data_IF_614929232270
#
_entry.id   IF_614929232270
#
_cell.length_a   1.000
_cell.length_b   1.000
_cell.length_c   1.000
_cell.angle_alpha   90.00
_cell.angle_beta   90.00
_cell.angle_gamma   90.00
#
_symmetry.space_group_name_H-M   'P 1'
#
loop_
_entity.id
_entity.type
_entity.pdbx_description
1 polymer ?
#
# COMPACT_ATOMS: atom_id res chain seq x y z
N UNK A 1 21.36 -6.80 -12.53
CA UNK A 1 22.22 -5.80 -11.71
C UNK A 1 21.65 -5.46 -10.86
N UNK A 2 22.36 -5.96 -9.25
CA UNK A 2 21.77 -5.71 -7.93
C UNK A 2 20.96 -4.36 -7.92
N UNK A 3 19.94 -4.12 -7.30
CA UNK A 3 19.12 -2.76 -6.94
C UNK A 3 19.58 -1.70 -6.32
N UNK A 4 19.70 -0.68 -6.49
CA UNK A 4 20.97 0.17 -5.82
C UNK A 4 20.54 -0.02 -4.09
N UNK A 5 21.00 -0.08 -3.23
CA UNK A 5 20.94 -0.31 -1.37
C UNK A 5 20.76 1.00 -0.84
N UNK A 6 20.56 1.69 -0.44
CA UNK A 6 20.79 3.40 0.21
C UNK A 6 20.54 2.98 1.90
N UNK A 7 21.64 3.44 2.45
CA UNK A 7 21.57 3.58 4.08
C UNK A 7 20.67 3.55 4.29
N UNK A 8 19.74 2.95 5.90
CA UNK A 8 18.92 3.08 6.85
C UNK A 8 18.64 4.73 7.62
N UNK A 9 17.91 5.13 7.50
CA UNK A 9 17.46 6.04 8.12
C UNK A 9 18.25 7.52 7.52
N UNK A 10 18.24 7.33 6.22
CA UNK A 10 19.21 8.49 5.48
C UNK A 10 17.64 9.12 5.42
N UNK A 11 16.82 9.04 4.70
CA UNK A 11 15.20 9.98 5.00
C UNK A 11 14.76 9.98 6.52
N UNK A 12 14.54 9.16 7.17
CA UNK A 12 14.22 9.73 8.59
C UNK A 12 15.19 10.86 9.34
N UNK A 13 16.54 10.89 9.20
CA UNK A 13 17.49 11.49 9.54
C UNK A 13 16.99 13.09 8.62
N UNK A 14 16.51 13.28 7.57
CA UNK A 14 16.49 14.69 7.20
C UNK A 14 15.25 15.14 7.26
N UNK A 15 14.24 13.99 7.77
CA UNK A 15 12.86 14.65 8.62
C UNK A 15 13.05 15.61 9.87
N UNK A 16 14.40 15.55 10.25
CA UNK A 16 15.15 15.72 12.24
C UNK A 16 15.83 17.35 11.06
N UNK A 17 15.72 17.58 10.23
CA UNK A 17 16.85 19.12 9.62
C UNK A 17 15.97 19.77 9.26
N UNK A 18 16.55 21.49 8.90
CA UNK A 18 15.85 22.35 8.38
C UNK A 18 15.73 22.19 6.94
N UNK A 19 16.04 21.47 6.51
CA UNK A 19 15.87 20.91 4.67
C UNK A 19 14.41 20.64 4.25
N UNK A 20 13.54 19.87 5.61
CA UNK A 20 12.13 20.05 5.26
C UNK A 20 11.32 20.47 6.32
N UNK A 21 10.04 21.71 4.96
CA UNK A 21 9.70 22.21 5.68
C UNK A 21 8.48 21.58 6.95
N UNK A 22 7.95 22.53 7.60
CA UNK A 22 7.15 22.15 8.83
C UNK A 22 5.37 21.43 7.91
N UNK A 23 4.88 21.70 7.40
CA UNK A 23 4.03 21.21 6.32
C UNK A 23 4.20 19.76 6.09
N UNK A 24 5.87 19.47 5.65
CA UNK A 24 6.30 18.20 5.01
C UNK A 24 6.12 17.66 6.12
N UNK A 25 7.24 17.74 6.93
CA UNK A 25 7.12 16.63 8.40
C UNK A 25 5.71 16.92 9.08
N UNK A 26 4.80 17.57 9.06
CA UNK A 26 3.50 17.18 9.26
C UNK A 26 2.69 16.20 8.56
N UNK A 27 2.70 16.29 7.54
CA UNK A 27 2.69 15.20 6.72
C UNK A 27 2.99 13.90 6.96
N UNK A 28 4.41 13.26 7.28
CA UNK A 28 5.23 12.11 7.02
C UNK A 28 5.51 11.93 8.70
N UNK A 29 5.22 12.65 9.66
CA UNK A 29 5.75 12.52 10.84
C UNK A 29 4.83 11.75 11.22
N UNK A 30 3.65 11.39 11.35
CA UNK A 30 2.54 10.96 11.41
C UNK A 30 2.60 9.20 11.39
N UNK A 31 3.08 8.50 9.74
CA UNK A 31 3.39 7.72 9.28
C UNK A 31 4.18 7.20 9.97
N UNK A 32 4.80 7.76 10.48
CA UNK A 32 6.40 7.12 11.38
C UNK A 32 5.64 6.23 12.93
N UNK A 33 4.42 6.93 12.88
CA UNK A 33 3.37 6.70 14.48
C UNK A 33 3.28 4.89 14.19
N UNK A 34 3.60 3.90 15.40
CA UNK A 34 3.37 2.86 15.67
C UNK A 34 2.13 2.13 16.00
N UNK A 35 1.16 3.58 16.50
CA UNK A 35 -0.02 3.37 17.53
C UNK A 35 -0.87 2.20 16.29
N UNK A 36 -1.36 1.52 16.91
CA UNK A 36 -2.25 0.73 17.14
C UNK A 36 -3.58 1.50 15.98
N UNK A 37 -4.03 1.14 14.85
CA UNK A 37 -5.13 1.38 13.99
C UNK A 37 -6.43 1.03 14.92
N UNK A 38 -7.58 1.59 15.28
CA UNK A 38 -8.76 0.81 15.15
C UNK A 38 -9.66 1.16 13.96
N UNK A 39 -10.39 0.05 12.94
CA UNK A 39 -11.05 -0.13 11.93
C UNK A 39 -11.86 1.01 12.65
N UNK A 40 -12.47 2.07 11.43
CA UNK A 40 -13.52 3.29 10.96
C UNK A 40 -14.42 2.88 9.60
N UNK A 41 -14.13 1.62 9.23
CA UNK A 41 -15.05 1.57 8.03
C UNK A 41 -15.70 0.17 8.07
N UNK A 42 -14.43 -0.87 7.92
CA UNK A 42 -14.46 -2.64 7.66
C UNK A 42 -14.60 -2.44 9.36
N UNK A 43 -15.75 -3.82 9.76
CA UNK A 43 -15.79 -4.91 10.41
C UNK A 43 -14.30 -5.33 10.86
N UNK A 44 -14.41 -6.10 12.12
CA UNK A 44 -13.14 -6.24 12.21
C UNK A 44 -12.42 -7.43 11.04
N UNK A 45 -13.57 -8.76 11.18
CA UNK A 45 -13.61 -9.69 10.21
C UNK A 45 -12.45 -9.11 8.68
N UNK A 46 -13.61 -7.92 8.07
CA UNK A 46 -13.16 -7.81 7.03
C UNK A 46 -11.85 -6.84 7.02
N UNK A 47 -11.71 -6.49 7.70
CA UNK A 47 -10.39 -5.42 7.68
C UNK A 47 -9.00 -6.24 8.11
N UNK A 48 -9.55 -7.43 8.65
CA UNK A 48 -8.21 -8.53 8.48
C UNK A 48 -7.87 -9.34 7.66
N UNK A 49 -9.14 -9.50 6.61
CA UNK A 49 -8.97 -9.95 5.29
C UNK A 49 -8.00 -8.79 4.56
N UNK A 50 -8.28 -7.32 4.58
CA UNK A 50 -8.06 -6.68 3.60
C UNK A 50 -6.28 -7.03 4.40
N UNK A 51 -5.71 -6.69 5.34
CA UNK A 51 -4.63 -6.76 6.06
C UNK A 51 -3.65 -8.03 5.57
N UNK A 52 -4.51 -9.51 5.31
CA UNK A 52 -4.14 -10.43 4.75
C UNK A 52 -3.85 -10.21 3.48
N UNK A 53 -4.76 -9.69 2.73
CA UNK A 53 -4.10 -9.53 1.50
C UNK A 53 -3.46 -8.49 1.06
N UNK A 54 -2.92 -7.70 1.83
CA UNK A 54 -2.26 -6.56 1.59
C UNK A 54 -1.15 -6.57 1.72
N UNK A 55 -0.84 -7.95 2.52
CA UNK A 55 0.74 -8.79 2.98
C UNK A 55 0.89 -10.03 1.60
N UNK A 56 0.00 -10.09 1.05
CA UNK A 56 -0.06 -10.99 -0.44
C UNK A 56 0.41 -10.04 -1.32
N UNK A 57 -0.05 -8.94 -1.69
CA UNK A 57 0.23 -8.14 -2.78
C UNK A 57 1.46 -7.12 -2.11
N UNK A 58 1.98 -7.10 -1.52
CA UNK A 58 3.15 -6.05 -0.98
C UNK A 58 3.93 -7.31 0.36
N UNK A 59 4.32 -8.09 0.40
CA UNK A 59 5.31 -8.45 1.38
C UNK A 59 6.64 -7.90 1.10
N UNK A 60 6.67 -7.87 2.58
CA UNK A 60 7.83 -7.43 3.32
C UNK A 60 8.98 -8.20 4.03
N UNK A 61 9.10 -8.82 3.67
CA UNK A 61 10.07 -10.13 4.82
C UNK A 61 11.40 -9.58 5.14
N UNK A 62 11.70 -8.39 4.79
CA UNK A 62 12.90 -8.12 5.06
C UNK A 62 12.38 -7.18 6.39
N UNK A 63 11.76 -6.84 6.49
CA UNK A 63 11.12 -5.87 7.90
C UNK A 63 10.74 -6.47 8.74
N UNK A 64 11.30 -6.55 9.96
CA UNK A 64 10.81 -7.07 11.50
C UNK A 64 9.54 -6.44 11.67
N UNK A 65 9.33 -5.24 11.45
CA UNK A 65 7.99 -4.63 11.53
C UNK A 65 7.51 -3.81 10.23
N UNK A 66 6.59 -4.91 9.56
CA UNK A 66 6.28 -4.62 7.88
C UNK A 66 5.37 -3.27 8.24
N UNK A 67 5.18 -2.22 7.10
CA UNK A 67 4.73 -1.37 7.25
C UNK A 67 2.92 -1.27 6.94
N UNK A 68 2.26 -1.41 7.92
CA UNK A 68 0.35 -1.83 8.14
C UNK A 68 0.01 -0.84 6.74
N UNK A 69 -1.13 -1.44 5.71
CA UNK A 69 -1.19 -0.61 4.57
C UNK A 69 -2.45 -0.46 4.40
N UNK A 70 -3.38 -1.26 5.43
CA UNK A 70 -4.92 -1.62 5.28
C UNK A 70 -5.29 -0.25 6.42
N UNK A 71 -4.70 0.14 7.26
CA UNK A 71 -5.37 1.76 7.79
C UNK A 71 -5.23 2.29 6.59
N UNK A 72 -4.76 2.93 5.97
CA UNK A 72 -4.50 3.92 4.68
C UNK A 72 -5.89 3.43 4.14
N UNK A 73 -6.23 2.53 3.57
CA UNK A 73 -7.12 2.27 2.97
C UNK A 73 -8.37 2.64 3.97
N UNK A 74 -8.50 1.75 4.90
CA UNK A 74 -9.90 1.80 5.85
C UNK A 74 -10.04 3.09 5.85
N UNK A 75 -9.21 4.30 6.48
CA UNK A 75 -9.59 5.34 7.09
C UNK A 75 -10.26 6.31 6.06
N UNK A 76 -8.90 6.62 4.48
CA UNK A 76 -9.52 7.12 3.11
C UNK A 76 -11.02 6.22 3.17
N UNK A 77 -11.13 5.41 3.16
CA UNK A 77 -12.98 4.75 2.68
C UNK A 77 -13.62 5.63 4.11
N UNK A 78 -13.39 5.63 4.81
CA UNK A 78 -14.36 5.87 6.33
C UNK A 78 -14.58 7.33 6.08
N UNK A 79 -13.50 8.51 5.59
CA UNK A 79 -13.63 9.63 5.51
C UNK A 79 -14.30 9.86 4.28
N UNK A 80 -13.84 8.96 2.62
CA UNK A 80 -14.86 9.37 1.88
C UNK A 80 -14.36 9.83 1.28
N UNK A 81 -12.71 10.12 1.05
CA UNK A 81 -11.74 10.75 0.06
C UNK A 81 -11.52 9.55 -0.87
N UNK A 82 -11.30 10.75 -2.37
CA UNK A 82 -10.94 9.63 -3.73
C UNK A 82 -9.85 10.63 -4.27
N UNK A 83 -9.57 9.87 -4.87
CA UNK A 83 -8.80 10.58 -6.12
C UNK A 83 -9.19 11.64 -7.59
N UNK A 84 -10.63 11.53 -7.18
CA UNK A 84 -11.50 12.17 -8.18
C UNK A 84 -11.72 11.10 -9.49
N UNK A 85 -11.36 10.79 -9.65
CA UNK A 85 -11.78 9.56 -10.94
C UNK A 85 -12.26 7.74 -10.32
N UNK A 86 -13.29 7.38 -11.12
CA UNK A 86 -13.19 5.86 -11.19
C UNK A 86 -13.26 5.22 -13.00
N UNK A 87 -13.07 4.20 -12.77
CA UNK A 87 -13.65 3.36 -14.08
C UNK A 87 -14.97 3.52 -13.90
N UNK A 88 -15.44 3.69 -15.36
CA UNK A 88 -17.14 3.80 -15.97
C UNK A 88 -18.32 2.28 -15.26
N UNK A 89 -17.56 1.25 -15.03
CA UNK A 89 -17.63 -0.34 -14.74
C UNK A 89 -17.74 -0.25 -13.53
N UNK A 90 -17.06 0.21 -12.73
CA UNK A 90 -16.46 0.40 -11.26
C UNK A 90 -18.01 1.06 -10.42
N UNK A 91 -18.21 0.28 -9.74
CA UNK A 91 -19.05 0.84 -7.86
C UNK A 91 -18.11 1.63 -7.23
N UNK A 92 -18.87 2.47 -6.57
CA UNK A 92 -18.20 3.38 -5.71
C UNK A 92 -17.47 2.68 -4.76
N UNK A 93 -15.99 2.78 -4.08
CA UNK A 93 -15.23 2.32 -3.60
C UNK A 93 -15.14 1.29 -2.01
N UNK A 94 -16.22 2.16 -1.47
CA UNK A 94 -16.84 1.52 -0.54
C UNK A 94 -17.14 0.59 -1.00
N UNK A 95 -18.03 0.35 -2.04
CA UNK A 95 -18.99 -0.93 -2.47
C UNK A 95 -18.08 -1.75 -3.26
N UNK A 96 -16.69 -1.42 -4.31
CA UNK A 96 -16.00 -2.05 -4.42
C UNK A 96 -14.69 -2.35 -3.66
N UNK A 97 -14.27 -2.07 -2.34
CA UNK A 97 -13.76 -2.87 -1.36
C UNK A 97 -14.50 -4.32 -0.94
N UNK A 98 -15.73 -4.05 -0.61
CA UNK A 98 -17.12 -4.99 -0.26
C UNK A 98 -17.28 -6.20 -0.64
N UNK A 99 -17.29 -5.90 -2.17
CA UNK A 99 -17.59 -6.51 -3.04
C UNK A 99 -16.45 -7.45 -3.07
N UNK A 100 -15.28 -6.73 -3.31
CA UNK A 100 -13.79 -7.16 -3.88
C UNK A 100 -13.59 -8.38 -3.03
N UNK A 101 -13.50 -7.51 -2.01
CA UNK A 101 -12.76 -8.54 -0.74
C UNK A 101 -13.45 -9.49 -0.56
N UNK A 102 -14.96 -9.48 -0.39
CA UNK A 102 -15.82 -11.10 -0.44
C UNK A 102 -15.30 -11.98 -1.55
N UNK A 103 -15.56 -11.75 -2.79
CA UNK A 103 -15.04 -12.21 -3.76
C UNK A 103 -13.39 -13.11 -3.54
N UNK A 104 -12.60 -12.44 -3.11
CA UNK A 104 -11.32 -13.07 -2.43
C UNK A 104 -11.68 -13.85 -1.31
N UNK A 105 -12.36 -13.24 -0.73
CA UNK A 105 -13.06 -15.11 0.13
C UNK A 105 -13.99 -16.40 -0.37
N UNK A 106 -14.29 -15.85 -1.14
CA UNK A 106 -15.15 -16.94 -1.81
C UNK A 106 -14.27 -17.49 -3.15
N UNK A 107 -13.19 -17.21 -3.39
CA UNK A 107 -12.02 -17.98 -4.31
C UNK A 107 -11.47 -18.67 -3.24
N UNK A 108 -11.08 -18.16 -2.22
CA UNK A 108 -10.37 -18.96 -1.03
C UNK A 108 -11.56 -19.97 -1.08
N UNK A 109 -12.51 -19.85 -0.86
CA UNK A 109 -13.59 -20.97 -0.16
C UNK A 109 -13.46 -22.10 -1.27
N UNK A 110 -13.80 -21.58 -2.34
CA UNK A 110 -13.89 -22.49 -3.84
C UNK A 110 -12.89 -23.05 -3.93
N UNK A 111 -11.25 -22.64 -3.94
CA UNK A 111 -10.44 -23.67 -3.79
C UNK A 111 -9.88 -24.29 -3.07
N UNK A 112 -10.57 -23.97 -1.49
CA UNK A 112 -9.52 -24.66 -0.10
C UNK A 112 -10.65 -24.87 0.65
N UNK A 113 -12.28 -24.38 0.69
CA UNK A 113 -13.14 -25.13 1.61
C UNK A 113 -12.96 -24.38 2.83
N UNK A 114 -12.08 -23.03 3.03
CA UNK A 114 -11.63 -22.55 4.00
C UNK A 114 -11.38 -20.91 3.69
N UNK A 115 -11.91 -19.72 4.70
CA UNK A 115 -11.63 -18.08 4.52
C UNK A 115 -10.62 -18.13 4.12
N UNK A 116 -10.18 -16.81 3.37
CA UNK A 116 -9.01 -16.60 3.22
C UNK A 116 -7.65 -16.77 3.69
N UNK A 117 -8.18 -15.65 5.28
CA UNK A 117 -7.66 -15.66 6.58
C UNK A 117 -6.91 -16.65 7.37
N UNK A 118 -7.48 -17.93 7.47
CA UNK A 118 -6.56 -18.75 7.71
C UNK A 118 -6.52 -19.90 7.35
N UNK A 119 -6.07 -19.60 5.55
CA UNK A 119 -4.83 -20.39 4.66
C UNK A 119 -3.59 -20.29 5.08
N UNK A 120 -2.85 -20.91 4.69
CA UNK A 120 -1.41 -21.00 5.06
C UNK A 120 -1.12 -19.61 3.80
N UNK A 121 0.11 -19.31 4.05
CA UNK A 121 0.81 -17.58 3.26
C UNK A 121 0.67 -18.76 1.30
N UNK A 122 1.31 -19.70 1.31
CA UNK A 122 1.72 -20.14 -0.34
C UNK A 122 -0.27 -20.06 -0.82
N UNK A 123 -1.06 -20.52 -0.15
CA UNK A 123 -2.21 -20.61 -0.59
C UNK A 123 -3.08 -19.38 -0.61
N UNK A 124 -2.47 -18.66 0.14
CA UNK A 124 -3.16 -17.21 0.44
C UNK A 124 -2.65 -16.78 -1.00
N UNK A 125 -1.46 -16.73 -1.58
CA UNK A 125 -0.65 -16.25 -2.74
C UNK A 125 -1.32 -16.90 -3.83
N UNK A 126 -1.81 -18.43 -4.13
CA UNK A 126 -2.07 -18.94 -5.29
C UNK A 126 -3.85 -18.58 -5.10
N UNK A 127 -4.43 -17.98 -4.22
CA UNK A 127 -5.75 -17.38 -4.48
C UNK A 127 -5.66 -15.78 -5.10
N UNK A 128 -4.59 -14.95 -4.61
CA UNK A 128 -4.16 -14.20 -4.92
C UNK A 128 -3.70 -13.46 -6.59
N UNK A 129 -2.99 -15.01 -6.90
CA UNK A 129 -2.55 -15.03 -8.41
C UNK A 129 -4.10 -15.41 -9.51
N UNK A 130 -4.89 -15.95 -8.89
CA UNK A 130 -6.16 -15.92 -9.25
C UNK A 130 -6.79 -15.02 -9.66
N UNK A 131 -6.64 -14.13 -8.75
CA UNK A 131 -7.70 -12.83 -8.76
C UNK A 131 -6.91 -12.12 -9.89
N UNK A 132 -5.43 -11.72 -9.64
CA UNK A 132 -4.66 -11.22 -10.93
C UNK A 132 -4.77 -11.39 -11.77
N UNK A 133 -4.76 -12.85 -12.33
CA UNK A 133 -4.93 -13.16 -13.79
C UNK A 133 -6.31 -13.62 -14.23
N UNK A 134 -7.41 -12.66 -13.17
CA UNK A 134 -9.09 -12.58 -13.91
C UNK A 134 -10.25 -14.13 -13.62
N UNK A 135 -9.52 -15.04 -13.22
CA UNK A 135 -9.76 -16.40 -13.10
C UNK A 135 -10.14 -16.76 -11.78
N UNK A 136 -10.37 -16.56 -10.57
CA UNK A 136 -10.87 -16.18 -9.35
C UNK A 136 -12.35 -16.63 -9.71
N UNK A 137 -12.71 -17.45 -8.64
CA UNK A 137 -14.35 -18.32 -8.85
C UNK A 137 -14.91 -16.70 -7.59
N UNK A 138 -16.35 -17.09 -8.13
CA UNK A 138 -17.01 -16.11 -6.69
C UNK A 138 -17.83 -15.65 -7.44
N UNK A 139 -19.10 -15.32 -6.83
CA UNK A 139 -20.14 -14.44 -7.62
C UNK A 139 -20.40 -12.85 -7.38
N UNK A 140 -19.39 -12.63 -6.43
CA UNK A 140 -19.15 -11.54 -6.58
C UNK A 140 -18.71 -10.89 -7.60
N UNK A 141 -17.92 -11.10 -8.33
CA UNK A 141 -16.73 -10.79 -9.61
C UNK A 141 -18.18 -10.54 -10.54
N UNK A 142 -19.38 -11.00 -10.42
CA UNK A 142 -20.10 -11.07 -11.63
C UNK A 142 -21.17 -9.41 -11.40
N UNK A 143 -20.76 -8.88 -10.34
CA UNK A 143 -21.13 -7.37 -10.12
C UNK A 143 -19.83 -6.94 -9.61
N UNK A 144 -18.43 -6.96 -9.96
CA UNK A 144 -17.59 -6.18 -10.27
C UNK A 144 -16.44 -6.29 -10.69
N UNK A 145 -15.94 -6.29 -12.06
CA UNK A 145 -14.35 -6.35 -12.92
C UNK A 145 -13.37 -6.78 -12.07
N UNK A 146 -13.28 -7.82 -11.71
CA UNK A 146 -12.01 -8.37 -11.24
C UNK A 146 -10.72 -7.95 -11.46
N UNK A 147 -10.15 -7.60 -12.30
CA UNK A 147 -9.29 -7.08 -13.24
C UNK A 147 -9.24 -5.63 -12.77
N UNK A 148 -9.96 -5.33 -12.92
CA UNK A 148 -10.37 -3.60 -12.60
C UNK A 148 -10.26 -3.43 -11.12
N UNK A 149 -10.81 -4.09 -10.04
CA UNK A 149 -10.61 -4.25 -8.89
C UNK A 149 -8.93 -4.59 -8.30
N UNK A 150 -8.97 -5.40 -8.78
CA UNK A 150 -7.37 -5.63 -8.68
C UNK A 150 -6.46 -4.51 -8.61
N UNK A 151 -6.78 -4.01 -10.17
CA UNK A 151 -5.81 -2.87 -10.75
C UNK A 151 -5.80 -1.95 -9.62
N UNK A 152 -7.08 -1.41 -9.09
CA UNK A 152 -7.17 -0.55 -8.19
C UNK A 152 -6.54 -0.62 -6.69
N UNK A 153 -6.56 -2.11 -6.64
CA UNK A 153 -6.18 -2.27 -4.85
C UNK A 153 -4.74 -1.99 -5.23
N UNK A 154 -3.92 -3.17 -6.36
CA UNK A 154 -2.36 -2.65 -6.27
C UNK A 154 -2.23 -1.32 -6.06
N UNK A 155 -2.78 -0.36 -7.16
CA UNK A 155 -2.49 1.34 -7.71
C UNK A 155 -2.04 1.55 -6.03
N UNK A 156 -3.81 1.59 -5.09
CA UNK A 156 -3.75 2.25 -3.76
C UNK A 156 -2.57 1.76 -2.81
N UNK A 157 -2.51 0.51 -2.64
CA UNK A 157 -1.52 -0.56 -1.78
C UNK A 157 -0.53 0.16 -1.71
N UNK A 158 0.33 -0.02 -3.68
CA UNK A 158 1.48 1.00 -3.69
C UNK A 158 1.81 2.23 -3.63
N UNK A 159 0.49 3.14 -3.67
CA UNK A 159 0.75 4.51 -3.07
C UNK A 159 0.75 4.59 -1.54
N UNK A 160 -0.04 3.70 -1.16
CA UNK A 160 0.26 3.65 0.23
C UNK A 160 1.51 3.46 1.20
N UNK A 161 2.13 2.80 0.68
CA UNK A 161 3.41 2.11 1.01
C UNK A 161 4.25 2.99 0.65
N UNK A 162 4.47 3.43 -0.69
CA UNK A 162 5.90 4.48 -0.87
C UNK A 162 5.42 6.12 -0.27
N UNK A 163 4.41 6.15 0.18
CA UNK A 163 3.96 7.34 1.18
C UNK A 163 4.44 7.21 1.85
N UNK A 164 4.89 6.06 2.56
CA UNK A 164 5.52 5.49 4.12
C UNK A 164 7.27 6.14 3.96
N UNK A 165 7.96 7.27 4.90
CA UNK A 165 9.00 7.27 5.09
C UNK A 165 10.21 5.80 5.23
N UNK A 166 9.33 5.09 6.10
CA UNK A 166 10.49 3.44 5.51
C UNK A 166 10.52 3.28 4.33
N UNK A 167 9.52 3.32 3.54
CA UNK A 167 9.35 2.62 2.15
C UNK A 167 10.82 3.82 1.05
N UNK A 168 10.37 4.93 1.52
CA UNK A 168 11.25 5.87 0.64
C UNK A 168 13.21 5.88 0.88
N UNK A 169 12.89 5.81 1.86
CA UNK A 169 14.51 5.09 2.03
C UNK A 169 14.91 4.03 1.43
N UNK A 170 14.25 3.27 1.30
CA UNK A 170 14.79 1.68 0.83
C UNK A 170 14.67 2.19 -0.40
N UNK A 171 14.61 3.22 -1.46
CA UNK A 171 14.47 3.31 -2.62
C UNK A 171 15.55 5.16 -2.82
N UNK A 172 15.91 5.26 -1.87
CA UNK A 172 16.80 6.41 -1.40
C UNK A 172 16.35 7.78 -2.08
N UNK A 173 15.33 7.84 -1.76
CA UNK A 173 13.89 8.72 -1.91
C UNK A 173 14.01 10.02 -1.13
N UNK A 174 14.56 11.17 -1.38
CA UNK A 174 14.61 12.29 -0.63
C UNK A 174 13.59 13.40 -0.73
N UNK A 175 12.79 12.92 -2.07
CA UNK A 175 11.98 14.55 -2.62
C UNK A 175 11.34 15.22 -1.57
N UNK A 176 11.37 14.90 -0.38
CA UNK A 176 10.72 15.92 0.74
C UNK A 176 11.33 16.76 1.63
N UNK A 177 12.27 16.92 0.93
CA UNK A 177 14.02 17.72 1.43
C UNK A 177 13.42 18.99 0.16
N UNK A 178 12.26 19.94 0.96
CA UNK A 178 11.99 20.68 -0.27
C UNK A 178 12.73 22.22 0.26
N UNK A 179 13.42 22.62 1.00
CA UNK A 179 14.30 23.24 1.58
C UNK A 179 15.50 23.03 1.48
N UNK A 180 16.80 24.08 0.94
CA UNK A 180 16.22 25.28 -0.11
C UNK A 180 15.68 24.31 -1.61
N UNK A 181 15.26 24.88 -2.67
CA UNK A 181 14.30 24.25 -3.36
C UNK A 181 15.22 23.45 -4.39
N UNK A 182 15.27 22.45 -5.10
CA UNK A 182 16.70 21.82 -5.72
C UNK A 182 16.48 22.45 -7.25
N UNK A 183 18.34 22.07 -7.61
CA UNK A 183 18.66 23.03 -8.36
C UNK A 183 19.24 22.27 -9.38
N UNK A 184 19.63 21.26 -9.35
CA UNK A 184 19.88 20.18 -10.11
C UNK A 184 18.79 19.65 -11.18
N UNK A 185 18.74 19.62 -12.50
CA UNK A 185 18.21 19.36 -13.31
C UNK A 185 18.23 18.54 -14.48
N UNK A 186 19.39 18.47 -14.88
CA UNK A 186 19.70 17.02 -15.49
C UNK A 186 19.45 15.87 -14.70
N UNK A 187 19.43 14.85 -15.53
CA UNK A 187 19.15 13.09 -15.23
C UNK A 187 20.53 12.99 -14.90
N UNK A 188 21.12 12.26 -14.11
CA UNK A 188 22.22 11.90 -13.13
C UNK A 188 23.04 12.78 -12.41
N UNK A 189 22.17 14.21 -12.06
CA UNK A 189 22.73 14.99 -10.69
C UNK A 189 22.43 14.84 -9.91
N UNK A 190 22.84 14.17 -8.56
CA UNK A 190 22.48 14.27 -7.13
C UNK A 190 23.02 15.77 -6.56
N UNK A 191 21.49 16.52 -5.86
CA UNK A 191 21.97 17.31 -4.90
C UNK A 191 22.52 16.90 -3.73
N UNK A 192 23.56 17.89 -2.93
CA UNK A 192 24.41 17.17 -1.82
C UNK A 192 24.00 16.43 -0.48
N UNK A 193 22.69 16.83 -0.58
CA UNK A 193 21.42 16.15 0.69
C UNK A 193 20.92 14.53 0.02
N UNK A 194 21.32 14.30 -1.15
CA UNK A 194 20.64 12.96 -1.57
C UNK A 194 21.83 11.88 -1.19
N UNK A 195 21.48 10.33 -0.61
CA UNK A 195 22.54 9.73 -0.55
C UNK A 195 22.52 9.09 -1.60
N UNK A 196 24.20 8.49 -1.61
CA UNK A 196 24.90 7.81 -2.48
C UNK A 196 24.48 6.30 -2.35
N UNK A 197 24.26 5.50 -3.79
CA UNK A 197 23.81 3.92 -2.97
C UNK A 197 25.16 3.71 -2.86
N UNK A 198 24.83 2.15 -2.10
CA UNK A 198 25.93 1.22 -1.30
C UNK A 198 26.38 0.40 -2.03
#
# INVERSE_FOLDING_TARGET
MSSPHYPEGTVRALLQTDLVTEATKAALLPRLQTTPYTPQLFDASTYELLRAVAACIYPQPEREYPIELAPVIDKRLAEGDSDGWRYDVMPPDREAYRVGLGGINQAAEAMYQQPFVVLARDQQNLVMEAVAAGTAAGTNWQRLPIDRFFEELLAELTEAYYSHPLAQEEIGYVGMADVPGWSHLEPNQLEPREPEAL
#
